data_IF_928828801674
#
_entry.id   IF_928828801674
#
_cell.length_a   1.000
_cell.length_b   1.000
_cell.length_c   1.000
_cell.angle_alpha   90.00
_cell.angle_beta   90.00
_cell.angle_gamma   90.00
#
_symmetry.space_group_name_H-M   'P 1'
#
loop_
_entity.id
_entity.type
_entity.pdbx_description
1 polymer ?
#
# COMPACT_ATOMS: atom_id res chain seq x y z
N UNK A 1 19.86 -17.76 -23.66
CA UNK A 1 20.25 -16.23 -23.52
C UNK A 1 18.83 -15.68 -23.45
N UNK A 2 18.79 -14.94 -22.12
CA UNK A 2 17.50 -14.62 -21.49
C UNK A 2 16.82 -13.40 -22.56
N UNK A 3 15.20 -13.99 -22.25
CA UNK A 3 14.21 -12.92 -23.57
C UNK A 3 13.96 -11.64 -22.08
N UNK A 4 13.44 -10.61 -22.77
CA UNK A 4 13.31 -9.46 -22.05
C UNK A 4 11.75 -8.67 -22.46
N UNK A 5 10.92 -8.64 -21.84
CA UNK A 5 9.80 -7.70 -21.88
C UNK A 5 9.97 -6.72 -21.25
N UNK A 6 8.36 -5.85 -21.83
CA UNK A 6 7.88 -4.84 -20.27
C UNK A 6 6.86 -5.20 -19.97
N UNK A 7 6.22 -4.88 -18.74
CA UNK A 7 4.79 -5.02 -18.20
C UNK A 7 4.89 -4.18 -17.34
N UNK A 8 3.52 -3.26 -17.31
CA UNK A 8 2.84 -2.59 -16.48
C UNK A 8 3.44 -3.09 -14.58
N UNK A 9 3.80 -2.09 -14.35
CA UNK A 9 4.46 -1.88 -12.97
C UNK A 9 3.28 -2.91 -11.68
N UNK A 10 2.40 -2.16 -12.08
CA UNK A 10 1.42 -3.20 -11.07
C UNK A 10 1.01 -4.67 -11.05
N UNK A 11 1.25 -4.96 -12.83
CA UNK A 11 1.43 -6.55 -13.23
C UNK A 11 2.31 -7.12 -12.51
N UNK A 12 3.78 -6.34 -12.88
CA UNK A 12 4.69 -6.96 -12.81
C UNK A 12 4.78 -7.34 -11.01
N UNK A 13 4.64 -6.21 -9.97
CA UNK A 13 4.34 -6.43 -8.36
C UNK A 13 3.77 -7.66 -8.62
N UNK A 14 2.46 -7.67 -8.86
CA UNK A 14 1.46 -8.84 -9.06
C UNK A 14 2.37 -10.43 -9.17
N UNK A 15 2.79 -10.23 -10.36
CA UNK A 15 3.18 -11.59 -10.54
C UNK A 15 4.64 -11.88 -9.88
N UNK A 16 5.42 -11.00 -9.93
CA UNK A 16 6.93 -11.00 -9.07
C UNK A 16 6.70 -11.32 -7.92
N UNK A 17 5.26 -11.32 -6.87
CA UNK A 17 4.51 -11.60 -5.65
C UNK A 17 5.35 -13.47 -5.34
N UNK A 18 5.94 -13.71 -5.47
CA UNK A 18 5.80 -15.31 -5.13
C UNK A 18 5.52 -15.54 -3.47
N UNK A 19 4.64 -16.94 -3.50
CA UNK A 19 4.23 -17.86 -2.33
C UNK A 19 3.34 -17.08 -1.12
N UNK A 20 3.62 -17.25 0.03
CA UNK A 20 3.05 -16.66 1.61
C UNK A 20 2.80 -15.36 1.14
N UNK A 21 3.62 -14.58 0.86
CA UNK A 21 3.42 -13.07 0.63
C UNK A 21 2.47 -12.18 0.10
N UNK A 22 2.24 -13.34 -1.31
CA UNK A 22 1.78 -12.56 -2.41
C UNK A 22 -0.03 -12.64 -1.66
N UNK A 23 -0.54 -13.56 -1.09
CA UNK A 23 -1.70 -13.85 -0.04
C UNK A 23 -1.86 -13.08 1.14
N UNK A 24 -0.60 -12.89 1.20
CA UNK A 24 -0.80 -11.95 2.76
C UNK A 24 -0.54 -10.20 2.15
N UNK A 25 -0.34 -9.93 1.06
CA UNK A 25 -0.43 -8.64 0.19
C UNK A 25 -2.28 -8.15 -0.42
N UNK A 26 -2.45 -9.69 -0.80
CA UNK A 26 -4.18 -9.77 -1.49
C UNK A 26 -5.28 -9.11 -0.21
N UNK A 27 -4.81 -9.98 1.17
CA UNK A 27 -5.55 -9.76 2.19
C UNK A 27 -5.91 -8.15 2.70
N UNK A 28 -4.47 -7.65 2.77
CA UNK A 28 -3.84 -6.13 3.18
C UNK A 28 -4.68 -5.51 1.82
N UNK A 29 -4.67 -5.79 0.68
CA UNK A 29 -5.81 -4.95 -0.17
C UNK A 29 -7.22 -5.11 -0.01
N UNK A 30 -7.47 -6.49 0.40
CA UNK A 30 -8.63 -6.62 0.31
C UNK A 30 -9.62 -5.50 2.01
N UNK A 31 -8.77 -5.13 2.93
CA UNK A 31 -8.35 -4.28 3.92
C UNK A 31 -8.86 -2.78 3.57
N UNK A 32 -8.24 -2.68 2.51
CA UNK A 32 -7.92 -1.24 2.30
C UNK A 32 -9.20 -0.94 0.82
N UNK A 33 -9.60 -2.20 0.19
CA UNK A 33 -11.16 -1.44 -0.39
C UNK A 33 -12.34 -1.80 0.60
N UNK A 34 -12.56 -2.30 1.59
CA UNK A 34 -13.48 -1.99 2.30
C UNK A 34 -13.60 -1.01 2.97
N UNK A 35 -12.42 0.16 2.93
CA UNK A 35 -12.65 1.42 3.67
C UNK A 35 -13.43 2.30 3.01
N UNK A 36 -14.36 2.56 3.08
CA UNK A 36 -15.21 3.49 2.42
C UNK A 36 -14.80 5.55 2.87
N UNK A 37 -14.85 5.81 1.65
CA UNK A 37 -14.60 7.50 1.91
C UNK A 37 -15.19 8.09 3.07
N UNK A 38 -14.19 8.35 4.09
CA UNK A 38 -14.58 9.36 5.29
C UNK A 38 -14.67 7.76 6.38
N UNK A 39 -14.36 7.07 5.79
CA UNK A 39 -14.07 5.70 6.85
C UNK A 39 -12.86 5.62 7.39
N UNK A 40 -12.30 4.95 8.56
CA UNK A 40 -11.30 4.61 8.62
C UNK A 40 -10.85 3.00 9.30
N UNK A 41 -9.98 2.26 8.54
CA UNK A 41 -9.81 0.76 9.01
C UNK A 41 -9.14 0.34 10.12
N UNK A 42 -9.45 -0.06 11.16
CA UNK A 42 -8.60 -0.50 12.33
C UNK A 42 -7.90 -1.90 11.97
N UNK A 43 -6.48 -1.99 12.71
CA UNK A 43 -5.99 -3.93 12.57
C UNK A 43 -5.10 -3.43 14.06
N UNK A 44 -5.52 -4.74 14.90
CA UNK A 44 -4.52 -4.96 16.08
C UNK A 44 -4.03 -5.78 16.02
N UNK A 45 -2.55 -5.47 16.39
CA UNK A 45 -1.17 -6.17 16.32
C UNK A 45 -1.55 -7.36 17.61
N UNK A 46 -1.49 -9.22 16.54
CA UNK A 46 -1.56 -9.97 17.30
C UNK A 46 -0.19 -10.28 17.29
N UNK A 47 -0.22 -11.82 18.37
CA UNK A 47 0.93 -12.50 19.02
C UNK A 47 2.14 -12.42 17.80
N UNK A 48 3.11 -11.87 17.75
CA UNK A 48 4.80 -12.50 16.48
C UNK A 48 4.42 -10.89 15.36
N UNK A 49 2.98 -10.22 15.04
CA UNK A 49 3.17 -8.93 14.65
C UNK A 49 3.05 -7.83 14.95
N UNK A 50 4.34 -6.63 15.22
CA UNK A 50 4.32 -5.41 15.18
C UNK A 50 3.45 -4.42 14.55
N UNK A 51 2.54 -3.26 15.29
CA UNK A 51 2.37 -2.35 14.69
C UNK A 51 3.29 -2.05 13.09
N UNK A 52 4.54 -1.92 13.38
CA UNK A 52 5.18 -1.36 12.09
C UNK A 52 5.41 -2.49 11.38
N UNK A 53 4.98 -3.95 11.56
CA UNK A 53 4.89 -4.85 10.05
C UNK A 53 3.67 -4.49 9.70
N UNK A 54 2.50 -4.45 10.62
CA UNK A 54 1.39 -3.99 9.82
C UNK A 54 1.21 -2.88 8.84
N UNK A 55 1.55 -1.81 9.15
CA UNK A 55 1.86 -0.82 8.33
C UNK A 55 2.43 -0.70 7.29
N UNK A 56 3.47 -1.54 7.24
CA UNK A 56 4.61 -1.58 6.06
C UNK A 56 3.49 -2.43 5.04
N UNK A 57 3.06 -3.18 5.51
CA UNK A 57 2.16 -4.39 4.31
C UNK A 57 1.08 -3.52 3.81
N UNK A 58 0.15 -2.64 4.47
CA UNK A 58 -0.63 -1.71 4.32
C UNK A 58 -0.40 -0.81 3.46
N UNK A 59 0.84 -0.14 3.33
CA UNK A 59 1.47 0.39 2.91
C UNK A 59 2.04 0.31 1.15
N UNK A 60 2.24 -0.87 1.36
CA UNK A 60 2.85 -2.07 -0.14
C UNK A 60 1.65 -2.23 -1.06
N UNK A 61 0.33 -2.68 -0.15
CA UNK A 61 -0.79 -2.73 -0.59
C UNK A 61 -1.51 -1.98 -1.25
N UNK A 62 -1.42 -0.25 -0.55
CA UNK A 62 -1.91 0.65 -1.02
C UNK A 62 -0.91 1.04 -2.56
N UNK A 63 0.17 1.30 -2.44
CA UNK A 63 0.92 1.09 -3.38
C UNK A 63 0.98 0.22 -4.72
N UNK A 64 0.39 -0.86 -4.61
CA UNK A 64 -0.37 -1.75 -5.79
C UNK A 64 -2.03 -1.47 -5.83
N UNK A 65 -2.27 -0.89 -5.13
CA UNK A 65 -3.78 0.09 -5.65
C UNK A 65 -3.33 0.81 -6.17
N UNK A 66 -2.23 2.11 -5.86
CA UNK A 66 -2.31 3.05 -6.48
C UNK A 66 -2.52 4.56 -5.67
N UNK A 67 -2.90 3.70 -4.47
CA UNK A 67 -3.84 4.57 -3.87
C UNK A 67 -2.64 5.28 -2.59
N UNK A 68 -3.34 6.45 -1.89
CA UNK A 68 -2.80 7.15 -0.49
C UNK A 68 -3.20 6.48 0.60
N UNK A 69 -2.51 6.44 1.75
CA UNK A 69 -3.37 5.98 3.17
C UNK A 69 -2.77 7.05 3.84
N UNK A 70 -3.19 7.50 5.08
CA UNK A 70 -2.31 8.32 6.16
C UNK A 70 -2.71 6.97 7.38
N UNK A 71 -1.74 6.97 7.82
CA UNK A 71 -1.62 6.24 8.95
C UNK A 71 -1.24 6.70 10.44
N UNK A 72 -2.31 6.44 11.67
CA UNK A 72 -2.17 6.60 12.59
C UNK A 72 -1.58 5.20 13.81
N UNK A 73 -0.71 5.20 14.34
CA UNK A 73 -0.49 3.80 15.42
C UNK A 73 -0.45 3.91 16.96
N UNK A 74 -1.31 3.34 17.34
CA UNK A 74 -1.02 3.11 19.25
C UNK A 74 0.04 2.17 19.06
N UNK A 75 0.27 1.31 20.79
CA UNK A 75 0.69 0.37 20.75
C UNK A 75 0.61 -0.92 20.83
N UNK A 76 -0.88 -1.17 20.44
CA UNK A 76 -1.45 -2.04 19.90
C UNK A 76 -2.52 -2.23 18.32
N UNK A 77 -2.45 -0.85 18.15
CA UNK A 77 -3.32 -0.85 16.86
C UNK A 77 -2.96 0.02 16.05
N UNK A 78 -3.09 -0.18 14.63
CA UNK A 78 -2.86 1.24 13.40
C UNK A 78 -4.10 0.83 12.65
N UNK A 79 -4.51 2.30 12.91
CA UNK A 79 -5.19 3.07 12.30
C UNK A 79 -5.20 3.25 10.77
N UNK A 80 -5.57 3.19 9.82
CA UNK A 80 -5.66 4.13 8.54
C UNK A 80 -7.00 4.44 7.48
N UNK A 81 -6.90 5.28 6.42
CA UNK A 81 -7.61 6.08 5.65
C UNK A 81 -7.32 6.25 4.45
N UNK A 82 -8.12 6.72 3.81
CA UNK A 82 -7.49 6.87 2.36
C UNK A 82 -7.49 8.40 2.42
N UNK A 83 -6.45 8.68 1.73
CA UNK A 83 -5.62 10.44 1.55
C UNK A 83 -6.11 10.75 0.26
N UNK A 84 -7.11 11.78 0.37
CA UNK A 84 -7.58 12.57 -0.33
C UNK A 84 -6.38 13.47 -1.17
N UNK A 85 -5.32 12.77 -1.15
CA UNK A 85 -3.84 13.62 -1.68
C UNK A 85 -4.16 12.67 -2.57
N UNK A 86 -4.82 13.49 -4.10
CA UNK A 86 -4.32 13.52 -5.40
C UNK A 86 -2.06 13.20 -5.03
N UNK A 87 -1.55 12.52 -6.00
CA UNK A 87 -0.41 12.21 -6.19
C UNK A 87 0.09 13.84 -6.69
N UNK A 88 0.82 14.47 -5.32
CA UNK A 88 1.67 15.18 -5.64
C UNK A 88 2.72 14.98 -6.45
N UNK A 89 2.34 15.45 -7.56
CA UNK A 89 3.18 15.98 -8.95
C UNK A 89 4.38 16.68 -8.20
N UNK A 90 5.93 16.40 -7.93
CA UNK A 90 6.47 16.88 -7.89
C UNK A 90 6.25 18.35 -8.85
N UNK A 91 6.28 19.38 -8.51
CA UNK A 91 6.28 20.46 -9.05
C UNK A 91 6.97 20.15 -10.12
N UNK A 92 6.94 20.72 -11.40
CA UNK A 92 7.79 20.81 -12.17
C UNK A 92 8.34 21.92 -12.17
N UNK A 93 9.43 22.22 -11.66
CA UNK A 93 10.61 23.88 -11.63
C UNK A 93 10.43 23.77 -12.98
N UNK A 94 9.40 24.73 -13.55
CA UNK A 94 9.64 25.29 -15.11
C UNK A 94 11.03 25.78 -14.99
N UNK A 95 11.95 25.83 -15.51
CA UNK A 95 13.15 26.47 -16.21
C UNK A 95 12.51 28.13 -16.42
N UNK A 96 13.08 28.95 -15.78
CA UNK A 96 13.02 30.53 -16.49
C UNK A 96 13.78 30.42 -17.50
N UNK A 97 13.32 31.38 -18.18
CA UNK A 97 14.25 31.92 -19.50
C UNK A 97 14.75 32.84 -19.36
#
# INVERSE_FOLDING_TARGET
MPTFSTLPIGEARARSATGKRAALLQEYVGYIERVGPGEAGKLESGEGETTQAIRRRLNAAAEALGKRLEFRRTADAVYFWASDGRRRGRPRKNPVE
#
